data_IF_203286217083
#
_entry.id   IF_203286217083
#
_cell.length_a   1.000
_cell.length_b   1.000
_cell.length_c   1.000
_cell.angle_alpha   90.00
_cell.angle_beta   90.00
_cell.angle_gamma   90.00
#
_symmetry.space_group_name_H-M   'P 1'
#
loop_
_entity.id
_entity.type
_entity.pdbx_description
1 polymer ?
#
# COMPACT_ATOMS: atom_id res chain seq x y z
N UNK A 1 -5.75 11.98 -4.49
CA UNK A 1 -5.41 13.15 -4.05
C UNK A 1 -5.23 12.32 -2.54
N UNK A 2 -4.78 13.15 -1.27
CA UNK A 2 -4.78 12.94 0.07
C UNK A 2 -6.18 13.22 0.71
N UNK A 3 -6.56 12.24 1.63
CA UNK A 3 -7.98 11.72 1.69
C UNK A 3 -8.81 13.12 2.77
N UNK A 4 -9.68 13.74 2.54
CA UNK A 4 -10.22 14.98 3.47
C UNK A 4 -11.58 14.83 3.76
N UNK A 5 -12.14 15.64 4.42
CA UNK A 5 -13.65 15.58 4.91
C UNK A 5 -14.60 16.25 3.45
N UNK A 6 -13.88 16.71 2.55
CA UNK A 6 -14.69 17.02 1.11
C UNK A 6 -15.22 15.82 0.11
N UNK A 7 -14.24 14.77 0.45
CA UNK A 7 -14.65 13.64 -0.42
C UNK A 7 -15.77 12.98 0.47
N UNK A 8 -16.12 12.41 -0.36
CA UNK A 8 -17.75 11.78 0.28
C UNK A 8 -17.26 10.13 0.14
N UNK A 9 -17.70 9.37 1.58
CA UNK A 9 -17.21 8.15 1.69
C UNK A 9 -18.50 7.02 1.65
N UNK A 10 -19.42 7.79 1.71
CA UNK A 10 -21.07 7.33 2.62
C UNK A 10 -21.69 5.89 1.72
N UNK A 11 -21.14 6.24 0.23
CA UNK A 11 -21.58 5.02 -1.01
C UNK A 11 -20.01 4.08 -0.88
N UNK A 12 -19.35 4.70 -0.53
CA UNK A 12 -17.97 3.01 -0.97
C UNK A 12 -18.22 2.09 -0.56
N UNK A 13 -18.10 0.68 -1.31
CA UNK A 13 -18.03 -0.36 -1.12
C UNK A 13 -17.15 -1.05 -2.00
N UNK A 14 -16.10 -1.77 -1.03
CA UNK A 14 -15.17 -2.75 -2.07
C UNK A 14 -15.57 -4.13 -1.68
N UNK A 15 -16.58 -4.36 -1.35
CA UNK A 15 -17.37 -5.45 -0.97
C UNK A 15 -16.41 -6.75 0.77
N UNK A 16 -15.66 -5.58 1.14
CA UNK A 16 -14.23 -6.06 2.29
C UNK A 16 -15.16 -5.06 3.58
N UNK A 17 -16.07 -5.77 4.41
CA UNK A 17 -16.73 -4.85 5.60
C UNK A 17 -15.53 -4.08 6.21
N UNK A 18 -14.66 -4.55 6.59
CA UNK A 18 -13.27 -4.26 7.66
C UNK A 18 -12.64 -3.17 6.51
N UNK A 19 -12.91 -2.92 5.40
CA UNK A 19 -11.56 -1.98 4.66
C UNK A 19 -13.09 -1.10 4.38
N UNK A 20 -14.25 -1.04 4.32
CA UNK A 20 -15.06 -0.03 4.15
C UNK A 20 -15.54 0.54 5.39
N UNK A 21 -14.92 -0.03 6.56
CA UNK A 21 -15.59 0.72 7.86
C UNK A 21 -14.25 1.71 8.18
N UNK A 22 -12.93 1.27 7.59
CA UNK A 22 -11.62 1.70 8.18
C UNK A 22 -11.90 3.00 7.22
N UNK A 23 -12.06 3.25 6.13
CA UNK A 23 -12.48 4.36 4.85
C UNK A 23 -12.99 5.43 6.01
N UNK A 24 -14.84 4.87 6.07
CA UNK A 24 -15.44 5.36 6.67
C UNK A 24 -15.16 6.14 8.17
N UNK A 25 -14.84 5.43 8.81
CA UNK A 25 -14.47 5.60 10.51
C UNK A 25 -13.71 5.82 11.02
N UNK A 26 -12.02 5.42 10.56
CA UNK A 26 -10.95 5.24 10.89
C UNK A 26 -9.66 6.14 10.24
N UNK A 27 -10.04 6.03 8.82
CA UNK A 27 -9.08 6.87 8.11
C UNK A 27 -8.64 8.23 8.07
N UNK A 28 -9.52 8.73 8.10
CA UNK A 28 -9.15 10.64 9.32
C UNK A 28 -8.78 10.64 10.08
N UNK A 29 -8.68 9.93 11.60
CA UNK A 29 -8.76 10.16 13.15
C UNK A 29 -7.51 9.67 12.35
N UNK A 30 -6.85 8.42 11.95
CA UNK A 30 -5.33 7.75 12.32
C UNK A 30 -4.92 8.93 11.32
N UNK A 31 -5.31 9.28 10.17
CA UNK A 31 -4.08 10.78 9.74
C UNK A 31 -3.92 11.53 10.52
N UNK A 32 -4.68 12.04 11.04
CA UNK A 32 -4.61 13.20 12.07
C UNK A 32 -3.79 12.87 13.78
N UNK A 33 -4.04 11.58 13.42
CA UNK A 33 -2.67 11.30 14.63
C UNK A 33 -1.29 10.64 14.21
N UNK A 34 -1.32 11.01 13.07
CA UNK A 34 -0.51 10.70 12.24
C UNK A 34 0.22 8.88 12.01
N UNK A 35 -0.57 8.58 12.48
CA UNK A 35 -0.69 6.92 12.04
C UNK A 35 -0.91 6.33 10.56
N UNK A 36 -1.50 6.88 9.96
CA UNK A 36 -1.37 6.24 9.03
C UNK A 36 -1.68 8.19 7.80
N UNK A 37 -1.05 7.46 6.46
CA UNK A 37 -1.35 8.67 5.72
C UNK A 37 -2.71 8.15 4.19
N UNK A 38 -3.79 8.50 4.12
CA UNK A 38 -4.81 8.06 2.86
C UNK A 38 -4.80 8.99 1.81
N UNK A 39 -4.61 8.04 0.42
CA UNK A 39 -4.97 8.40 -0.79
C UNK A 39 -6.01 7.91 -1.10
N UNK A 40 -6.87 8.91 -2.14
CA UNK A 40 -8.16 8.66 -2.68
C UNK A 40 -8.38 9.04 -3.93
N UNK A 41 -9.08 7.83 -4.87
CA UNK A 41 -9.18 8.31 -6.16
C UNK A 41 -10.72 8.30 -5.81
N UNK A 42 -11.21 9.28 -6.76
CA UNK A 42 -12.60 10.31 -6.77
C UNK A 42 -13.12 10.42 -8.09
N UNK A 43 -14.55 10.45 -7.62
CA UNK A 43 -15.28 10.92 -9.37
C UNK A 43 -15.63 12.07 -9.38
N UNK A 44 -16.79 12.52 -10.26
CA UNK A 44 -16.79 13.72 -10.51
C UNK A 44 -17.23 14.51 -9.76
N UNK A 45 -18.25 13.44 -8.54
CA UNK A 45 -19.15 14.32 -7.17
C UNK A 45 -18.39 13.79 -6.13
N UNK A 46 -16.84 14.18 -6.26
CA UNK A 46 -16.18 13.65 -5.52
C UNK A 46 -16.99 12.89 -4.20
N UNK A 47 -16.94 11.58 -5.17
CA UNK A 47 -16.82 10.19 -3.95
C UNK A 47 -16.19 9.22 -3.82
N UNK A 48 -15.77 8.98 -3.74
CA UNK A 48 -14.31 7.65 -3.34
C UNK A 48 -14.43 7.05 -3.56
N UNK A 49 -13.72 6.26 -4.57
CA UNK A 49 -13.91 5.11 -5.43
C UNK A 49 -12.62 3.96 -5.54
N UNK A 50 -11.51 4.43 -4.94
CA UNK A 50 -10.54 3.63 -4.62
C UNK A 50 -9.79 4.03 -3.20
N UNK A 51 -9.19 4.24 -2.30
CA UNK A 51 -7.69 3.76 -1.45
C UNK A 51 -6.76 3.13 -1.22
N UNK A 52 -5.97 4.13 -0.84
CA UNK A 52 -4.89 2.79 -0.10
C UNK A 52 -4.32 3.99 1.31
N UNK A 53 -3.93 3.34 2.05
CA UNK A 53 -3.11 4.01 3.04
C UNK A 53 -1.34 3.46 3.30
N UNK A 54 -0.93 4.15 3.46
CA UNK A 54 0.77 4.00 3.78
C UNK A 54 0.94 4.17 4.87
N UNK A 55 1.88 3.85 5.81
CA UNK A 55 2.54 3.66 7.23
C UNK A 55 4.10 3.22 7.10
N UNK A 56 4.70 3.79 7.46
CA UNK A 56 5.93 3.39 8.23
C UNK A 56 6.39 2.09 9.13
N UNK A 57 7.09 1.30 8.97
CA UNK A 57 7.64 -0.03 9.64
C UNK A 57 8.83 -0.75 9.07
N UNK A 58 9.31 -1.72 9.38
CA UNK A 58 10.51 -1.91 9.70
C UNK A 58 10.08 -3.93 9.37
N UNK A 59 11.26 -4.15 8.70
CA UNK A 59 11.50 -6.05 8.83
C UNK A 59 12.61 -6.21 9.41
N UNK A 60 12.78 -7.45 9.66
CA UNK A 60 14.29 -8.25 9.91
C UNK A 60 15.03 -8.29 8.85
N UNK A 61 15.96 -8.22 8.67
CA UNK A 61 17.08 -8.70 7.80
C UNK A 61 17.14 -10.46 7.41
N UNK A 62 16.81 -10.79 8.27
CA UNK A 62 16.57 -12.32 8.22
C UNK A 62 15.40 -12.79 7.71
N UNK A 63 14.29 -12.14 7.88
CA UNK A 63 13.13 -12.59 7.24
C UNK A 63 12.83 -12.30 5.62
N UNK A 64 13.93 -11.58 5.15
CA UNK A 64 14.26 -11.73 3.61
C UNK A 64 14.73 -12.81 3.18
N UNK A 65 14.57 -12.87 1.70
CA UNK A 65 15.37 -13.65 0.97
C UNK A 65 17.24 -14.18 1.30
N UNK A 66 17.81 -14.57 0.69
CA UNK A 66 19.44 -14.64 1.35
C UNK A 66 19.48 -13.86 0.43
N UNK A 67 19.02 -13.34 -1.15
CA UNK A 67 19.91 -12.68 -2.17
C UNK A 67 19.51 -11.32 -1.67
N UNK A 68 18.37 -10.77 -1.27
CA UNK A 68 18.41 -9.59 -0.13
C UNK A 68 19.54 -9.22 0.98
N UNK A 69 19.33 -10.03 1.71
CA UNK A 69 20.12 -10.46 2.86
C UNK A 69 21.59 -9.68 3.10
N UNK A 70 22.35 -10.27 1.40
CA UNK A 70 23.58 -10.02 1.08
C UNK A 70 24.17 -8.29 1.34
N UNK A 71 23.37 -7.73 0.90
CA UNK A 71 23.17 -5.86 0.80
C UNK A 71 22.77 -5.37 2.01
N UNK A 72 22.24 -5.70 3.09
CA UNK A 72 21.35 -5.73 4.58
C UNK A 72 22.30 -5.53 5.74
N UNK A 73 22.20 -4.34 6.45
CA UNK A 73 22.98 -4.36 7.87
C UNK A 73 21.62 -5.49 8.63
N UNK A 74 22.42 -5.67 9.60
CA UNK A 74 21.42 -6.47 10.86
C UNK A 74 20.80 -5.90 12.25
N UNK A 75 20.65 -4.19 11.79
CA UNK A 75 19.24 -3.77 12.37
C UNK A 75 18.02 -3.63 12.06
N UNK A 76 16.93 -3.46 12.12
CA UNK A 76 15.64 -3.09 11.61
C UNK A 76 15.51 -2.40 9.90
N UNK A 77 15.37 -3.36 8.79
CA UNK A 77 15.16 -2.67 7.72
C UNK A 77 14.42 -1.47 7.57
N UNK A 78 14.48 -0.81 6.70
CA UNK A 78 12.99 1.12 6.95
C UNK A 78 12.13 0.40 6.04
N UNK A 79 11.09 0.49 6.06
CA UNK A 79 9.74 0.32 5.13
C UNK A 79 8.91 0.99 5.11
N UNK A 80 8.26 0.72 3.90
CA UNK A 80 7.01 1.69 4.22
C UNK A 80 5.29 0.24 3.67
N UNK A 81 4.69 0.70 4.64
CA UNK A 81 3.49 -0.51 4.62
C UNK A 81 2.42 0.38 3.92
N UNK A 82 1.74 -0.61 2.88
CA UNK A 82 0.67 -0.37 2.00
C UNK A 82 -0.37 -1.16 3.11
N UNK A 83 -0.48 -0.10 4.27
CA UNK A 83 -1.66 -1.16 4.99
C UNK A 83 -3.28 -1.42 4.64
N UNK A 84 -3.98 -0.64 3.55
CA UNK A 84 -5.13 -1.13 3.26
C UNK A 84 -4.83 -0.22 1.84
N UNK A 85 -5.79 -0.92 0.67
CA UNK A 85 -6.07 -0.72 -0.32
C UNK A 85 -7.37 -1.39 -1.00
N UNK A 86 -8.34 -0.60 -1.73
CA UNK A 86 -9.30 -1.43 -2.02
C UNK A 86 -10.27 -0.30 -3.01
N UNK A 87 -10.36 -0.81 -4.19
CA UNK A 87 -11.12 -0.10 -5.08
C UNK A 87 -13.16 -0.36 -5.18
N UNK A 88 -13.83 0.30 -4.82
CA UNK A 88 -15.40 -0.08 -5.23
C UNK A 88 -15.39 -0.67 -6.26
N UNK A 89 -16.45 -1.39 -5.95
CA UNK A 89 -16.88 -2.48 -6.38
C UNK A 89 -17.49 -1.78 -8.10
N UNK A 90 -17.99 -1.05 -7.94
CA UNK A 90 -18.77 -0.47 -9.18
C UNK A 90 -17.20 -0.11 -10.39
N UNK A 91 -16.08 0.01 -9.45
CA UNK A 91 -14.81 0.25 -10.67
C UNK A 91 -14.01 -0.47 -10.52
N UNK A 92 -14.23 -1.95 -9.82
CA UNK A 92 -13.20 -3.03 -10.61
C UNK A 92 -12.99 -3.48 -11.50
N UNK A 93 -12.58 -3.98 -12.09
CA UNK A 93 -11.75 -4.49 -13.25
C UNK A 93 -11.79 -3.82 -14.59
N UNK A 94 -11.31 -2.63 -14.16
CA UNK A 94 -11.59 -1.46 -15.03
C UNK A 94 -9.65 -0.98 -14.73
N UNK A 95 -9.03 -1.35 -14.03
CA UNK A 95 -7.34 -1.12 -14.34
C UNK A 95 -6.75 -0.18 -13.36
N UNK A 96 -8.66 0.06 -12.10
CA UNK A 96 -8.29 1.02 -11.12
C UNK A 96 -7.21 0.83 -9.58
N UNK A 97 -7.15 -0.55 -9.62
CA UNK A 97 -6.38 -0.74 -8.77
C UNK A 97 -4.81 -0.80 -9.14
N UNK A 98 -4.83 -1.19 -10.84
CA UNK A 98 -3.24 -1.18 -10.88
C UNK A 98 -2.48 0.51 -11.13
N UNK A 99 -3.83 1.46 -11.27
CA UNK A 99 -3.83 2.62 -11.17
C UNK A 99 -3.44 3.52 -10.06
N UNK A 100 -3.98 3.11 -8.76
CA UNK A 100 -3.74 3.31 -7.51
C UNK A 100 -2.07 2.57 -6.94
N UNK A 101 -2.25 1.59 -7.10
CA UNK A 101 -0.72 1.12 -7.32
C UNK A 101 0.39 1.95 -7.49
N UNK A 102 0.35 2.53 -8.98
CA UNK A 102 0.94 3.21 -9.94
C UNK A 102 1.15 4.64 -8.98
N UNK A 103 -0.10 4.72 -8.13
CA UNK A 103 0.20 6.45 -7.35
C UNK A 103 0.65 6.36 -6.33
N UNK A 104 0.54 4.84 -5.73
CA UNK A 104 1.16 4.85 -4.38
C UNK A 104 2.98 4.22 -4.13
N UNK A 105 3.41 3.86 -5.67
CA UNK A 105 4.78 3.80 -5.94
C UNK A 105 5.17 5.69 -5.83
N UNK A 106 4.91 6.03 -6.76
CA UNK A 106 5.03 7.45 -6.80
C UNK A 106 5.47 8.16 -5.52
N UNK A 107 4.53 8.06 -4.78
CA UNK A 107 4.42 8.96 -3.38
C UNK A 107 5.55 7.59 -2.51
N UNK A 108 5.93 6.55 -2.89
CA UNK A 108 6.78 6.12 -2.07
C UNK A 108 8.33 6.37 -2.59
N UNK A 109 8.86 6.54 -3.79
CA UNK A 109 9.62 7.40 -4.04
C UNK A 109 9.79 8.30 -3.39
N UNK A 110 8.68 9.45 -3.16
CA UNK A 110 8.93 10.55 -2.98
C UNK A 110 9.43 10.87 -1.13
N UNK A 111 8.62 9.72 -0.46
CA UNK A 111 9.50 9.11 0.66
C UNK A 111 10.87 9.22 0.98
N UNK A 112 11.50 8.36 -0.09
CA UNK A 112 12.22 7.61 0.03
C UNK A 112 13.52 8.85 -0.42
N UNK A 113 12.86 9.70 -0.66
CA UNK A 113 14.02 10.84 -1.18
C UNK A 113 13.85 11.48 -0.20
N UNK A 114 12.78 11.52 0.94
CA UNK A 114 13.17 12.39 2.27
C UNK A 114 14.10 11.72 3.74
N UNK A 115 13.56 10.33 3.66
CA UNK A 115 14.13 9.24 4.49
C UNK A 115 14.28 7.68 4.11
N UNK A 116 15.08 7.30 4.47
CA UNK A 116 15.65 5.54 4.61
C UNK A 116 13.72 4.98 4.00
N UNK A 117 14.21 4.38 3.09
CA UNK A 117 13.08 3.61 2.80
C UNK A 117 13.52 2.41 1.86
N UNK A 118 13.86 0.97 2.08
CA UNK A 118 14.62 0.17 1.53
C UNK A 118 13.17 -0.84 0.85
N UNK A 119 12.31 -1.40 1.19
CA UNK A 119 11.67 -1.77 0.76
C UNK A 119 9.71 -1.54 1.32
N UNK A 120 9.00 -1.74 -0.04
CA UNK A 120 7.88 -1.74 0.19
C UNK A 120 7.22 -2.96 0.56
N UNK A 121 6.14 -3.18 1.71
CA UNK A 121 5.40 -4.13 2.10
C UNK A 121 4.19 -4.52 2.03
N UNK A 122 3.46 -5.00 2.23
CA UNK A 122 1.92 -5.53 1.95
C UNK A 122 2.07 -7.10 2.54
N UNK A 123 0.67 -6.85 2.85
CA UNK A 123 -0.13 -8.17 3.98
C UNK A 123 -1.26 -8.32 3.03
N UNK A 124 -1.14 -9.70 2.20
CA UNK A 124 -2.33 -10.23 0.91
C UNK A 124 -3.21 -11.11 2.12
N UNK A 125 -4.38 -10.27 1.42
CA UNK A 125 -5.47 -11.13 2.72
C UNK A 125 -5.73 -12.71 2.11
N UNK A 126 -5.45 -13.49 1.01
CA UNK A 126 -5.77 -14.50 0.39
C UNK A 126 -4.49 -14.55 -0.88
N UNK A 127 -4.40 -16.15 -1.45
CA UNK A 127 -3.16 -16.15 -2.33
C UNK A 127 -3.88 -15.26 -3.69
N UNK A 128 -5.09 -14.94 -4.16
CA UNK A 128 -5.85 -13.93 -4.98
C UNK A 128 -4.88 -12.81 -5.03
N UNK A 129 -5.13 -12.13 -3.61
CA UNK A 129 -4.13 -10.74 -3.71
C UNK A 129 -3.04 -10.75 -3.60
N UNK A 130 -2.52 -11.71 -2.99
CA UNK A 130 -0.86 -11.77 -3.77
C UNK A 130 -0.54 -12.24 -4.66
N UNK A 131 -1.69 -13.18 -5.26
CA UNK A 131 -1.11 -13.06 -6.82
C UNK A 131 -1.14 -11.75 -7.71
N UNK A 132 -2.21 -10.95 -7.35
CA UNK A 132 -2.36 -9.59 -7.70
C UNK A 132 -0.94 -9.09 -7.59
N UNK A 133 -0.42 -8.73 -5.98
CA UNK A 133 0.74 -7.98 -6.18
C UNK A 133 2.23 -8.89 -7.10
N UNK A 134 2.24 -10.55 -6.71
CA UNK A 134 3.09 -11.06 -7.24
C UNK A 134 3.42 -10.25 -9.38
N UNK A 135 2.14 -10.03 -9.70
CA UNK A 135 2.27 -9.94 -11.15
C UNK A 135 2.73 -8.22 -11.45
N UNK A 136 3.21 -7.61 -10.37
CA UNK A 136 3.42 -6.25 -10.06
C UNK A 136 4.98 -6.23 -9.62
N UNK A 137 5.62 -7.90 -9.50
CA UNK A 137 6.63 -7.57 -9.27
C UNK A 137 7.29 -7.61 -8.00
N UNK A 138 6.51 -7.64 -6.85
CA UNK A 138 6.31 -8.31 -5.67
C UNK A 138 7.02 -9.74 -5.52
N UNK A 139 7.76 -10.00 -4.49
CA UNK A 139 7.89 -11.60 -4.08
C UNK A 139 7.35 -11.77 -2.60
N UNK A 140 7.07 -12.79 -2.33
CA UNK A 140 6.55 -13.37 -1.28
C UNK A 140 7.42 -13.58 -0.10
N UNK A 141 7.88 -13.44 0.73
CA UNK A 141 8.54 -13.73 2.17
C UNK A 141 9.10 -15.08 2.01
N UNK A 142 10.24 -15.41 2.40
CA UNK A 142 10.44 -17.04 2.43
C UNK A 142 8.84 -18.26 3.82
N UNK A 143 8.98 -17.55 4.98
CA UNK A 143 8.20 -18.16 5.76
C UNK A 143 7.06 -17.78 6.32
N UNK A 144 6.98 -16.65 4.96
CA UNK A 144 5.15 -16.02 5.09
C UNK A 144 4.71 -15.73 3.91
N UNK A 145 3.97 -16.73 2.84
CA UNK A 145 3.45 -16.27 1.98
C UNK A 145 2.62 -15.62 1.67
N UNK A 146 1.49 -14.80 2.45
CA UNK A 146 1.15 -13.84 2.11
C UNK A 146 1.36 -12.24 2.85
N UNK A 147 3.24 -12.50 3.02
CA UNK A 147 3.77 -10.97 3.17
C UNK A 147 4.64 -10.47 1.98
N UNK A 148 4.02 -9.43 1.08
CA UNK A 148 4.95 -9.44 0.22
C UNK A 148 5.70 -8.08 0.06
N UNK A 149 6.70 -8.39 -0.79
CA UNK A 149 7.80 -7.30 -0.57
C UNK A 149 8.18 -6.47 -1.85
N UNK A 150 8.61 -5.80 -2.22
CA UNK A 150 8.94 -4.98 -3.18
C UNK A 150 10.26 -4.17 -3.42
N UNK A 151 11.48 -3.99 -3.41
CA UNK A 151 12.64 -3.30 -3.30
C UNK A 151 12.59 -1.90 -3.92
N UNK A 152 12.41 -0.82 -3.37
CA UNK A 152 12.37 0.35 -3.71
C UNK A 152 13.41 0.95 -4.54
N UNK A 153 14.47 0.47 -4.18
CA UNK A 153 15.59 0.63 -5.91
C UNK A 153 15.35 -0.05 -6.81
N UNK A 154 14.12 -1.24 -7.00
CA UNK A 154 14.02 -1.16 -8.39
C UNK A 154 12.58 -0.24 -8.68
N UNK A 155 12.22 0.57 -8.21
CA UNK A 155 10.73 1.29 -8.38
C UNK A 155 11.93 2.80 -8.85
N UNK A 156 12.78 3.06 -8.34
CA UNK A 156 13.65 4.08 -8.66
C UNK A 156 13.88 4.05 -10.33
N UNK A 157 14.66 3.00 -10.38
CA UNK A 157 15.45 2.23 -11.31
C UNK A 157 14.52 2.71 -12.89
N UNK A 158 12.98 1.97 -12.53
CA UNK A 158 12.25 1.57 -13.53
C UNK A 158 11.66 3.22 -13.54
N UNK A 159 11.90 4.15 -12.94
CA UNK A 159 10.89 5.83 -13.37
C UNK A 159 11.88 6.84 -14.21
#
# INVERSE_FOLDING_TARGET
DVLSRQYQRDSFDCGQSDLNTFLKQYAIQQQGRFLSQTYVAYNDTKQVIGFYSLANGSTSRDDLPITEQKRLPRYPIPCVIIGRFAVDVGYQGQGMGQALLRHAFKKIVEVSALTGTAYILVHAKDDAVASFYKRLGFQSFPKEALTLFLSVASLVTAI
#
